data_IF_178018820947
#
_entry.id   IF_178018820947
#
_cell.length_a   1.000
_cell.length_b   1.000
_cell.length_c   1.000
_cell.angle_alpha   90.00
_cell.angle_beta   90.00
_cell.angle_gamma   90.00
#
_symmetry.space_group_name_H-M   'P 1'
#
loop_
_entity.id
_entity.type
_entity.pdbx_description
1 polymer ?
#
# COMPACT_ATOMS: atom_id res chain seq x y z
N UNK A 1 -2.07 3.46 -18.40
CA UNK A 1 -3.06 2.95 -16.99
C UNK A 1 -2.11 1.43 -16.68
N UNK A 2 -2.10 1.29 -15.63
CA UNK A 2 -1.13 0.11 -15.36
C UNK A 2 -2.97 -0.52 -15.17
N UNK A 3 -2.96 -1.73 -15.70
CA UNK A 3 -4.04 -2.61 -15.89
C UNK A 3 -4.51 -2.68 -14.39
N UNK A 4 -5.53 -2.39 -14.00
CA UNK A 4 -5.92 -2.21 -13.20
C UNK A 4 -6.50 -4.13 -12.83
N UNK A 5 -6.18 -4.73 -11.09
CA UNK A 5 -6.24 -5.50 -11.02
C UNK A 5 -7.67 -5.75 -10.22
N UNK A 6 -8.99 -6.13 -10.95
CA UNK A 6 -10.30 -6.29 -10.50
C UNK A 6 -10.32 -7.30 -9.42
N UNK A 7 -9.99 -8.55 -10.08
CA UNK A 7 -9.68 -9.63 -9.14
C UNK A 7 -8.82 -9.74 -8.00
N UNK A 8 -7.84 -8.85 -7.56
CA UNK A 8 -6.93 -8.80 -6.62
C UNK A 8 -8.16 -8.14 -5.08
N UNK A 9 -8.72 -6.94 -6.00
CA UNK A 9 -9.57 -5.78 -5.02
C UNK A 9 -10.92 -6.76 -5.00
N UNK A 10 -11.05 -7.69 -5.57
CA UNK A 10 -12.29 -8.25 -5.23
C UNK A 10 -12.27 -9.54 -4.44
N UNK A 11 -11.15 -9.89 -4.35
CA UNK A 11 -10.61 -10.71 -3.23
C UNK A 11 -10.50 -10.38 -1.55
N UNK A 12 -10.01 -9.33 -1.95
CA UNK A 12 -9.73 -8.20 -0.48
C UNK A 12 -11.30 -7.74 -0.37
N UNK A 13 -12.12 -7.19 -0.77
CA UNK A 13 -13.64 -7.16 -0.44
C UNK A 13 -14.22 -8.50 0.00
N UNK A 14 -14.59 -9.33 -0.41
CA UNK A 14 -14.78 -10.31 0.07
C UNK A 14 -13.80 -11.26 1.50
N UNK A 15 -12.63 -10.65 1.57
CA UNK A 15 -12.08 -11.13 3.19
C UNK A 15 -12.30 -10.51 3.87
N UNK A 16 -12.60 -8.60 3.59
CA UNK A 16 -13.00 -7.90 4.86
C UNK A 16 -14.84 -8.53 4.84
N UNK A 17 -15.50 -8.67 3.85
CA UNK A 17 -16.94 -8.75 4.57
C UNK A 17 -16.85 -10.42 5.18
N UNK A 18 -16.26 -11.26 4.86
CA UNK A 18 -16.13 -12.46 6.03
C UNK A 18 -15.67 -11.95 7.59
N UNK A 19 -14.92 -11.07 7.69
CA UNK A 19 -14.45 -10.12 8.77
C UNK A 19 -15.52 -9.46 9.52
N UNK A 20 -16.29 -8.66 8.82
CA UNK A 20 -17.68 -7.52 8.69
C UNK A 20 -18.15 -8.52 9.07
N UNK A 21 -18.95 -10.00 8.90
CA UNK A 21 -19.56 -10.61 9.35
C UNK A 21 -19.44 -11.59 10.67
N UNK A 22 -18.25 -11.55 11.28
CA UNK A 22 -17.69 -11.72 12.41
C UNK A 22 -17.78 -10.80 13.67
N UNK A 23 -17.64 -9.61 13.40
CA UNK A 23 -17.30 -8.33 14.25
C UNK A 23 -18.68 -7.86 14.22
N UNK A 24 -19.74 -7.91 13.10
CA UNK A 24 -20.64 -6.95 13.55
C UNK A 24 -22.17 -7.82 14.02
N UNK A 25 -22.98 -7.71 14.35
CA UNK A 25 -24.37 -8.54 15.28
C UNK A 25 -24.86 -8.46 13.50
N UNK A 26 -25.50 -9.84 13.32
CA UNK A 26 -25.64 -10.72 12.25
C UNK A 26 -26.82 -9.70 11.27
N UNK A 27 -27.34 -9.09 11.68
CA UNK A 27 -28.59 -8.35 11.28
C UNK A 27 -27.85 -6.95 10.21
N UNK A 28 -26.78 -6.31 11.17
CA UNK A 28 -25.99 -5.37 10.97
C UNK A 28 -25.03 -6.22 9.67
N UNK A 29 -24.50 -6.94 9.71
CA UNK A 29 -23.82 -7.89 8.71
C UNK A 29 -24.50 -7.98 7.19
N UNK A 30 -25.98 -8.73 7.31
CA UNK A 30 -26.43 -8.56 6.29
C UNK A 30 -26.90 -7.64 5.39
N UNK A 31 -26.62 -5.73 5.69
CA UNK A 31 -26.67 -4.59 5.49
C UNK A 31 -25.27 -4.45 4.64
N UNK A 32 -24.09 -4.92 4.67
CA UNK A 32 -23.46 -4.50 4.17
C UNK A 32 -22.67 -4.86 3.11
N UNK A 33 -22.42 -4.90 1.81
CA UNK A 33 -22.04 -5.50 0.44
C UNK A 33 -21.12 -4.46 0.03
N UNK A 34 -20.59 -5.01 -1.17
CA UNK A 34 -19.53 -4.69 -1.63
C UNK A 34 -20.36 -3.44 -2.37
N UNK A 35 -19.58 -2.11 -3.25
CA UNK A 35 -20.23 -1.16 -3.37
C UNK A 35 -20.90 -1.59 -4.79
N UNK A 36 -20.21 -2.51 -5.55
CA UNK A 36 -20.10 -2.60 -7.11
C UNK A 36 -21.98 -3.69 -7.32
N UNK A 37 -22.19 -4.25 -6.13
CA UNK A 37 -23.15 -5.17 -5.65
C UNK A 37 -24.47 -4.66 -5.12
N UNK A 38 -24.67 -2.99 -4.25
CA UNK A 38 -25.60 -2.36 -3.83
C UNK A 38 -25.94 -1.01 -4.92
N UNK A 39 -27.39 -0.73 -5.29
CA UNK A 39 -27.50 0.17 -5.48
C UNK A 39 -27.42 1.34 -5.50
N UNK A 40 -27.06 2.37 -6.42
CA UNK A 40 -26.31 3.96 -5.39
C UNK A 40 -26.36 4.54 -7.04
N UNK A 41 -26.12 5.89 -6.87
CA UNK A 41 -26.08 6.64 -7.60
C UNK A 41 -24.60 7.88 -7.85
N UNK A 42 -24.31 8.33 -8.76
CA UNK A 42 -23.04 8.34 -9.10
C UNK A 42 -22.71 9.56 -8.18
N UNK A 43 -23.46 10.17 -6.84
CA UNK A 43 -23.01 10.92 -6.33
C UNK A 43 -22.45 10.20 -5.00
N UNK A 44 -22.65 9.01 -5.06
CA UNK A 44 -22.56 8.16 -3.63
C UNK A 44 -20.75 7.73 -3.54
N UNK A 45 -20.76 7.51 -4.93
CA UNK A 45 -19.06 7.71 -5.24
C UNK A 45 -17.81 8.12 -4.60
N UNK A 46 -18.61 9.53 -4.73
CA UNK A 46 -18.00 10.49 -3.67
C UNK A 46 -17.94 10.40 -2.79
N UNK A 47 -19.01 9.91 -1.90
CA UNK A 47 -19.20 9.47 -0.42
C UNK A 47 -18.42 7.96 -0.12
N UNK A 48 -18.20 7.30 -0.83
CA UNK A 48 -16.94 6.02 -0.87
C UNK A 48 -15.51 6.36 -0.86
N UNK A 49 -15.56 7.24 -1.81
CA UNK A 49 -14.17 7.87 -1.77
C UNK A 49 -13.45 8.65 -0.28
N UNK A 50 -14.70 9.05 -0.05
CA UNK A 50 -14.67 10.10 1.28
C UNK A 50 -14.53 9.32 2.19
N UNK A 51 -14.97 7.90 2.56
CA UNK A 51 -15.12 7.15 3.87
C UNK A 51 -13.63 6.75 3.65
N UNK A 52 -13.15 5.75 2.63
CA UNK A 52 -12.11 4.76 2.32
C UNK A 52 -10.67 6.23 2.83
N UNK A 53 -11.09 7.15 2.19
CA UNK A 53 -10.15 8.16 2.85
C UNK A 53 -9.82 8.01 4.80
N UNK A 54 -10.84 8.46 4.84
CA UNK A 54 -10.91 8.60 6.30
C UNK A 54 -11.53 7.21 6.93
N UNK A 55 -10.90 6.34 6.45
CA UNK A 55 -11.13 5.11 7.31
C UNK A 55 -9.63 4.72 7.09
N UNK A 56 -8.76 5.02 6.08
CA UNK A 56 -7.56 5.32 6.05
C UNK A 56 -6.82 6.15 6.50
N UNK A 57 -6.88 7.29 6.92
CA UNK A 57 -6.47 7.75 7.76
C UNK A 57 -6.63 7.69 9.62
N UNK A 58 -7.63 7.12 9.79
CA UNK A 58 -7.64 7.01 10.97
C UNK A 58 -7.28 5.39 11.23
N UNK A 59 -7.54 4.40 10.46
CA UNK A 59 -6.20 3.09 10.81
C UNK A 59 -4.66 3.45 10.64
N UNK A 60 -4.23 4.61 10.27
CA UNK A 60 -2.95 4.83 9.69
C UNK A 60 -2.74 5.89 11.86
N UNK A 61 -3.69 6.43 11.69
CA UNK A 61 -3.93 7.12 13.65
C UNK A 61 -3.78 5.66 14.69
N UNK A 62 -4.04 5.11 14.82
CA UNK A 62 -4.29 3.32 15.61
C UNK A 62 -2.84 2.60 15.16
N UNK A 63 -2.51 3.05 14.30
CA UNK A 63 -1.10 2.17 13.93
C UNK A 63 0.13 2.81 14.56
N UNK A 64 -0.14 4.35 14.49
CA UNK A 64 0.95 5.33 15.00
C UNK A 64 0.73 5.60 16.36
N UNK A 65 -0.38 5.39 17.11
CA UNK A 65 -0.66 5.40 18.75
C UNK A 65 0.06 3.98 19.50
N UNK A 66 0.09 2.94 18.58
CA UNK A 66 1.14 1.58 18.94
C UNK A 66 2.30 1.51 18.75
N UNK A 67 2.40 2.41 18.45
CA UNK A 67 4.23 2.64 18.41
C UNK A 67 4.26 3.47 19.01
N UNK A 68 3.78 4.10 19.60
CA UNK A 68 4.22 5.22 21.10
C UNK A 68 3.83 6.77 20.60
N UNK A 69 2.85 7.10 19.66
CA UNK A 69 2.12 8.36 19.30
C UNK A 69 0.44 8.27 20.06
N UNK A 70 1.10 8.75 21.72
CA UNK A 70 -0.13 8.82 22.26
C UNK A 70 -0.43 10.19 21.63
N UNK A 71 -2.14 10.40 21.70
CA UNK A 71 -2.83 11.31 21.66
C UNK A 71 -2.33 13.03 22.48
N UNK A 72 -1.92 12.79 23.16
CA UNK A 72 -1.25 14.06 23.77
C UNK A 72 -0.09 14.88 22.62
N UNK A 73 0.85 13.98 22.06
CA UNK A 73 1.54 13.77 21.34
C UNK A 73 1.11 14.31 19.53
N UNK A 74 -0.15 13.66 19.39
CA UNK A 74 -0.78 13.63 18.18
C UNK A 74 -1.18 15.16 18.28
N UNK A 75 -2.03 16.27 19.42
CA UNK A 75 -2.61 16.89 19.54
C UNK A 75 -1.27 18.37 19.04
N UNK A 76 -0.31 17.63 20.29
CA UNK A 76 1.03 18.38 19.89
C UNK A 76 1.47 18.47 18.20
N UNK A 77 1.33 17.23 17.52
CA UNK A 77 2.21 17.63 16.49
C UNK A 77 0.93 18.53 15.23
N UNK A 78 -0.27 18.48 16.05
CA UNK A 78 -1.30 18.87 14.94
C UNK A 78 -1.10 20.32 15.14
N UNK A 79 -1.33 20.76 17.08
CA UNK A 79 -0.73 22.30 16.85
C UNK A 79 0.65 23.15 15.91
N UNK A 80 1.51 22.33 16.20
CA UNK A 80 2.76 22.68 14.97
C UNK A 80 2.70 22.76 13.69
N UNK A 81 1.56 22.03 13.11
CA UNK A 81 0.67 21.98 11.89
C UNK A 81 0.12 23.22 11.38
N UNK A 82 -0.48 24.05 12.55
CA UNK A 82 -1.04 24.80 12.50
C UNK A 82 0.36 26.38 11.60
N UNK A 83 1.77 26.13 12.12
CA UNK A 83 2.38 27.06 11.64
C UNK A 83 3.54 26.47 10.68
N UNK A 84 3.90 24.98 10.52
CA UNK A 84 5.03 24.63 9.86
C UNK A 84 4.32 23.32 10.16
N UNK A 85 5.37 22.90 8.53
CA UNK A 85 5.47 21.63 8.25
C UNK A 85 5.85 20.74 9.11
N UNK A 86 5.77 19.22 9.53
CA UNK A 86 5.34 18.13 10.31
C UNK A 86 5.94 17.02 9.39
N UNK A 87 6.87 16.33 10.34
CA UNK A 87 7.76 15.38 9.23
C UNK A 87 7.86 13.92 10.40
N UNK A 88 8.02 12.97 10.30
CA UNK A 88 8.52 11.80 10.37
C UNK A 88 9.70 11.56 10.71
N UNK A 89 11.17 11.42 11.33
CA UNK A 89 12.23 11.41 11.12
C UNK A 89 12.70 9.97 11.93
N UNK A 90 13.55 8.89 10.79
CA UNK A 90 14.34 7.71 11.73
C UNK A 90 15.47 8.00 11.05
N UNK A 91 16.03 7.81 12.37
CA UNK A 91 17.64 7.82 11.87
C UNK A 91 17.98 6.94 12.85
N UNK A 92 19.06 6.21 12.34
CA UNK A 92 19.96 4.96 12.50
C UNK A 92 21.61 5.05 12.31
N UNK A 93 22.02 4.65 13.68
CA UNK A 93 23.71 4.47 13.56
C UNK A 93 23.78 3.23 13.81
N UNK A 94 25.02 2.27 13.02
CA UNK A 94 25.07 0.85 13.57
C UNK A 94 26.91 1.49 13.30
N UNK A 95 27.33 0.87 14.68
CA UNK A 95 29.23 0.83 14.45
C UNK A 95 29.48 -0.13 14.63
N UNK A 96 31.03 -0.42 14.24
CA UNK A 96 31.76 -1.87 14.45
C UNK A 96 32.78 -1.67 14.50
N UNK A 97 33.25 -2.08 16.19
CA UNK A 97 34.80 -1.62 16.68
C UNK A 97 35.32 -2.65 17.05
N UNK A 98 36.57 -2.73 16.79
CA UNK A 98 37.40 -4.55 16.37
C UNK A 98 37.95 -4.19 18.56
N UNK A 99 37.56 -5.12 18.90
CA UNK A 99 38.10 -5.36 20.14
C UNK A 99 39.25 -5.96 20.77
N UNK A 100 39.74 -7.02 20.54
CA UNK A 100 41.13 -7.49 20.98
C UNK A 100 41.27 -8.42 19.75
N UNK A 101 42.84 -9.16 19.77
CA UNK A 101 42.89 -10.37 18.74
C UNK A 101 43.46 -11.24 20.04
N UNK A 102 42.61 -12.97 19.57
CA UNK A 102 43.20 -13.67 20.79
C UNK A 102 43.75 -14.76 20.15
N UNK A 103 44.66 -15.61 20.14
CA UNK A 103 45.66 -16.64 19.72
C UNK A 103 45.08 -18.14 20.76
N UNK A 104 44.73 -19.07 19.62
CA UNK A 104 44.45 -20.74 20.61
C UNK A 104 44.91 -21.55 19.98
N UNK A 105 45.30 -22.35 20.96
CA UNK A 105 46.31 -23.89 20.14
C UNK A 105 44.80 -24.66 20.20
N UNK A 106 44.75 -25.01 18.91
CA UNK A 106 44.11 -26.30 18.37
C UNK A 106 44.38 -27.62 18.18
N UNK A 107 44.22 -28.68 18.64
CA UNK A 107 45.30 -29.91 18.38
C UNK A 107 44.69 -30.17 16.97
N UNK A 108 45.02 -30.53 16.07
CA UNK A 108 44.85 -31.52 15.15
C UNK A 108 44.02 -32.89 14.96
N UNK A 109 43.25 -33.20 14.66
CA UNK A 109 42.93 -34.39 14.97
C UNK A 109 43.55 -35.73 14.03
N UNK A 110 44.25 -35.11 13.38
CA UNK A 110 45.52 -35.84 12.32
C UNK A 110 46.54 -36.06 13.23
N UNK A 111 46.58 -37.75 13.44
CA UNK A 111 47.85 -38.10 14.48
C UNK A 111 49.14 -38.39 13.15
N UNK A 112 50.23 -37.59 13.51
CA UNK A 112 51.24 -38.46 12.65
C UNK A 112 52.12 -38.97 13.43
N UNK A 113 51.58 -40.48 12.99
CA UNK A 113 52.89 -41.59 13.52
C UNK A 113 54.34 -41.25 12.89
N UNK A 114 55.32 -40.90 13.47
CA UNK A 114 56.94 -41.20 12.93
C UNK A 114 57.44 -42.29 13.44
N UNK A 115 57.79 -43.39 12.42
CA UNK A 115 58.28 -44.45 12.73
C UNK A 115 59.64 -44.49 12.92
N UNK A 116 60.30 -44.11 13.74
CA UNK A 116 61.87 -43.66 13.56
C UNK A 116 62.52 -44.91 14.89
N UNK A 117 62.81 -46.40 14.30
CA UNK A 117 63.54 -46.49 14.79
C UNK A 117 62.85 -47.59 15.69
N UNK A 118 63.66 -48.72 16.60
CA UNK A 118 62.68 -49.20 17.55
C UNK A 118 61.78 -48.91 18.50
N UNK A 119 61.68 -47.38 18.80
CA UNK A 119 60.64 -46.71 19.33
C UNK A 119 59.80 -45.60 18.70
N UNK A 120 58.45 -46.07 19.18
CA UNK A 120 57.25 -45.58 18.50
C UNK A 120 57.09 -44.02 19.32
N UNK A 121 56.94 -43.16 18.59
CA UNK A 121 57.01 -41.24 18.85
C UNK A 121 55.95 -41.11 18.03
N UNK A 122 54.94 -40.58 19.08
CA UNK A 122 53.29 -39.94 18.57
C UNK A 122 53.76 -37.96 18.73
N UNK A 123 53.59 -37.76 17.36
CA UNK A 123 53.78 -35.91 16.84
C UNK A 123 52.36 -35.88 17.17
N UNK A 124 52.02 -34.46 18.06
CA UNK A 124 50.62 -34.01 17.97
C UNK A 124 51.22 -32.59 16.78
N UNK A 125 50.35 -32.32 16.01
CA UNK A 125 50.57 -31.43 15.54
C UNK A 125 49.23 -29.89 16.21
N UNK A 126 49.86 -28.89 16.56
CA UNK A 126 49.33 -27.90 17.34
C UNK A 126 49.19 -27.25 16.34
N UNK A 127 47.82 -26.55 15.67
CA UNK A 127 47.87 -25.41 15.03
C UNK A 127 47.19 -24.32 15.92
N UNK A 128 47.91 -23.26 15.63
CA UNK A 128 47.86 -21.73 16.02
C UNK A 128 46.39 -20.98 15.30
N UNK A 129 45.68 -20.98 15.98
CA UNK A 129 44.13 -20.01 14.76
C UNK A 129 44.09 -18.47 15.54
N UNK A 130 44.24 -17.48 15.01
CA UNK A 130 44.01 -16.47 15.39
C UNK A 130 42.31 -16.10 15.26
N UNK A 131 42.23 -15.35 16.33
CA UNK A 131 40.44 -15.36 16.12
C UNK A 131 40.64 -13.74 16.65
N UNK A 132 39.58 -12.72 16.05
CA UNK A 132 39.14 -11.95 15.80
C UNK A 132 38.10 -11.06 16.45
N UNK A 133 37.82 -10.13 17.85
CA UNK A 133 36.55 -10.00 18.40
C UNK A 133 36.23 -8.48 18.00
N UNK A 134 34.87 -8.33 17.64
CA UNK A 134 34.54 -7.14 17.09
C UNK A 134 33.20 -7.08 18.05
N UNK A 135 33.00 -5.70 18.01
CA UNK A 135 31.46 -5.08 19.15
C UNK A 135 30.91 -4.62 17.78
N UNK A 136 29.51 -4.62 17.45
CA UNK A 136 28.63 -4.39 16.85
C UNK A 136 28.07 -3.33 17.80
N UNK A 137 27.44 -2.28 17.69
CA UNK A 137 26.66 -1.41 17.95
C UNK A 137 25.66 -0.70 17.22
N UNK A 138 24.39 -0.53 17.66
CA UNK A 138 23.26 -0.46 17.13
C UNK A 138 21.98 0.43 17.49
N UNK A 139 22.28 1.90 17.12
CA UNK A 139 21.23 3.05 17.87
C UNK A 139 20.50 3.16 16.35
N UNK A 140 18.75 3.48 17.31
CA UNK A 140 18.05 4.29 16.07
C UNK A 140 16.75 4.85 17.16
N UNK A 141 16.92 5.59 16.45
CA UNK A 141 15.52 6.56 16.99
C UNK A 141 14.26 7.21 15.76
N UNK A 142 13.09 6.68 16.07
CA UNK A 142 11.94 7.27 15.05
C UNK A 142 11.13 8.41 15.97
N UNK A 143 11.40 9.87 15.63
CA UNK A 143 11.33 10.79 16.04
C UNK A 143 10.11 11.86 15.27
N UNK A 144 9.53 13.01 15.71
CA UNK A 144 8.36 13.64 15.19
C UNK A 144 9.01 15.24 15.22
N UNK A 145 9.38 16.29 14.57
CA UNK A 145 9.72 17.34 13.84
C UNK A 145 8.89 18.31 13.05
N UNK A 146 9.01 19.43 14.07
CA UNK A 146 8.54 20.60 12.90
C UNK A 146 10.00 21.22 12.02
N UNK A 147 8.98 22.12 11.02
CA UNK A 147 10.34 22.50 10.36
C UNK A 147 11.09 21.76 9.87
N UNK A 148 12.36 22.10 10.27
CA UNK A 148 13.69 21.13 10.03
C UNK A 148 14.16 20.47 10.73
N UNK A 149 13.71 20.51 11.92
CA UNK A 149 14.08 19.08 12.28
C UNK A 149 15.25 19.89 13.60
N UNK A 150 15.68 21.17 13.72
CA UNK A 150 17.25 22.08 14.41
C UNK A 150 15.98 22.50 15.72
N UNK A 151 14.72 22.21 16.40
CA UNK A 151 14.52 23.58 17.45
C UNK A 151 14.64 21.92 18.62
N UNK A 152 15.28 21.58 19.59
CA UNK A 152 15.10 20.24 20.16
C UNK A 152 13.63 20.40 20.86
N UNK A 153 13.05 21.89 21.50
CA UNK A 153 11.46 21.61 21.69
C UNK A 153 10.53 21.50 20.81
N UNK A 154 11.10 21.44 19.64
CA UNK A 154 9.89 20.85 18.47
C UNK A 154 9.95 19.61 18.14
N UNK A 155 10.65 19.03 19.15
CA UNK A 155 11.37 17.05 18.94
C UNK A 155 10.41 15.92 19.66
N UNK A 156 9.51 15.28 19.14
CA UNK A 156 8.96 14.36 20.24
C UNK A 156 9.51 12.89 19.52
N UNK A 157 10.32 12.27 20.58
CA UNK A 157 10.96 10.93 20.43
C UNK A 157 9.24 10.32 20.53
N UNK A 158 9.28 8.98 19.58
CA UNK A 158 8.41 8.41 19.43
C UNK A 158 8.75 7.06 20.19
N UNK A 159 10.16 6.51 19.61
CA UNK A 159 10.24 5.51 19.93
C UNK A 159 11.66 5.40 19.61
N UNK A 160 12.93 4.36 20.26
CA UNK A 160 14.43 4.75 20.41
C UNK A 160 14.76 3.20 21.05
N UNK A 161 15.78 2.88 20.56
CA UNK A 161 16.36 2.03 21.27
C UNK A 161 18.12 1.43 20.86
N UNK A 162 18.72 1.29 21.70
CA UNK A 162 20.26 0.80 21.33
C UNK A 162 20.72 -0.63 22.28
N UNK A 163 21.29 -1.50 21.11
CA UNK A 163 21.40 -2.79 21.53
C UNK A 163 23.03 -2.90 20.90
N UNK A 164 23.99 -3.83 21.34
CA UNK A 164 24.91 -4.94 20.93
C UNK A 164 25.30 -5.70 20.75
N UNK A 165 26.43 -6.29 20.06
CA UNK A 165 26.15 -7.79 19.76
C UNK A 165 27.79 -7.65 19.43
N UNK A 166 28.66 -8.41 20.48
CA UNK A 166 29.70 -9.54 20.47
C UNK A 166 30.09 -10.40 18.94
N UNK A 167 30.98 -10.09 18.21
CA UNK A 167 31.14 -11.91 17.18
C UNK A 167 32.70 -11.84 17.08
N UNK A 168 33.15 -13.13 17.04
CA UNK A 168 34.18 -13.13 16.54
C UNK A 168 34.67 -13.98 15.45
N UNK A 169 35.49 -13.65 14.30
CA UNK A 169 35.77 -13.49 12.96
C UNK A 169 36.98 -14.33 13.37
N UNK A 170 37.41 -15.33 12.17
CA UNK A 170 38.50 -15.99 12.17
C UNK A 170 39.28 -14.89 10.78
N UNK A 171 39.52 -13.65 10.46
CA UNK A 171 39.50 -12.42 9.51
C UNK A 171 39.68 -11.36 10.61
N UNK A 172 41.14 -11.03 9.99
CA UNK A 172 41.27 -9.40 10.92
C UNK A 172 40.41 -8.10 10.07
N UNK A 173 39.55 -8.53 8.81
CA UNK A 173 38.74 -7.31 8.48
C UNK A 173 37.27 -7.64 9.07
N UNK A 174 37.12 -6.36 9.43
CA UNK A 174 36.17 -6.13 10.34
C UNK A 174 34.49 -6.22 9.19
N UNK A 175 33.61 -6.79 9.66
CA UNK A 175 32.07 -7.36 9.17
C UNK A 175 31.34 -6.07 8.43
N UNK A 176 31.55 -5.18 9.03
CA UNK A 176 31.36 -3.69 8.78
C UNK A 176 31.88 -2.51 8.89
N UNK A 177 31.22 -1.40 7.85
CA UNK A 177 32.64 -0.27 7.95
C UNK A 177 32.37 0.30 9.29
N UNK A 178 33.38 0.77 9.66
CA UNK A 178 33.50 1.30 11.24
C UNK A 178 32.27 2.18 11.94
N UNK A 179 31.31 2.99 11.05
CA UNK A 179 30.19 3.49 11.25
C UNK A 179 29.63 3.95 9.94
N UNK A 180 28.48 3.56 9.83
CA UNK A 180 27.07 3.79 9.00
C UNK A 180 26.02 4.90 9.68
N UNK A 181 25.04 5.65 9.00
CA UNK A 181 24.48 6.62 9.63
C UNK A 181 23.16 6.28 8.58
N UNK A 182 22.12 6.08 8.97
CA UNK A 182 20.77 5.89 7.84
C UNK A 182 20.19 7.27 7.98
N UNK A 183 19.32 7.67 7.61
CA UNK A 183 18.52 9.07 7.46
C UNK A 183 17.25 8.59 7.04
N UNK A 184 16.05 9.06 7.36
CA UNK A 184 14.75 8.88 6.08
C UNK A 184 13.66 10.14 6.97
N UNK A 185 13.14 11.37 5.97
CA UNK A 185 12.44 11.75 6.74
C UNK A 185 10.88 11.54 5.93
N UNK A 186 9.49 11.77 6.30
CA UNK A 186 8.66 11.68 5.59
C UNK A 186 7.43 12.56 6.61
N UNK A 187 6.99 13.55 5.41
CA UNK A 187 6.09 14.60 5.91
C UNK A 187 4.56 14.32 6.02
N UNK A 188 4.19 14.59 7.31
CA UNK A 188 2.71 14.29 7.82
C UNK A 188 1.96 15.04 8.20
N UNK A 189 2.39 16.44 7.47
CA UNK A 189 1.14 17.60 7.64
C UNK A 189 0.14 17.41 6.78
N UNK A 190 -0.35 16.64 5.81
CA UNK A 190 -1.53 16.64 4.79
C UNK A 190 -2.33 15.80 5.56
N UNK A 191 -1.84 14.84 6.26
CA UNK A 191 -2.02 13.48 7.85
C UNK A 191 -2.72 14.34 8.71
N UNK A 192 -2.30 15.30 9.00
CA UNK A 192 -2.80 16.20 10.28
C UNK A 192 -3.82 16.87 9.90
N UNK A 193 -3.37 17.80 8.81
CA UNK A 193 -4.35 18.82 8.25
C UNK A 193 -5.75 18.03 8.23
N UNK A 194 -6.17 16.87 7.81
CA UNK A 194 -7.47 16.17 7.75
C UNK A 194 -8.13 15.40 9.06
N UNK A 195 -7.15 16.36 10.11
CA UNK A 195 -8.16 16.11 11.50
C UNK A 195 -8.34 16.95 11.83
N UNK A 196 -9.85 16.78 12.96
CA UNK A 196 -10.67 17.58 13.83
C UNK A 196 -9.21 18.57 14.51
N UNK A 197 -10.19 19.28 16.01
CA UNK A 197 -9.78 20.32 16.50
C UNK A 197 -8.98 19.27 17.83
N UNK A 198 -9.43 17.99 18.04
CA UNK A 198 -8.82 17.44 19.02
C UNK A 198 -7.92 16.15 18.23
N UNK A 199 -7.67 16.12 17.33
CA UNK A 199 -7.00 15.31 16.39
C UNK A 199 -7.11 13.86 17.00
N UNK A 200 -8.80 13.57 17.01
CA UNK A 200 -9.37 12.29 16.86
C UNK A 200 -9.90 12.10 16.05
N UNK A 201 -10.64 12.61 15.37
CA UNK A 201 -11.57 12.16 13.99
C UNK A 201 -10.94 12.75 12.49
N UNK A 202 -10.79 12.22 11.72
CA UNK A 202 -10.64 12.00 10.33
C UNK A 202 -11.68 12.33 9.88
N UNK A 203 -11.32 14.14 9.15
CA UNK A 203 -12.49 15.16 8.65
C UNK A 203 -12.00 15.30 6.46
N UNK A 204 -11.76 14.43 6.14
CA UNK A 204 -11.24 14.28 4.99
C UNK A 204 -12.54 14.52 4.16
N UNK A 205 -12.89 15.34 2.91
CA UNK A 205 -13.62 15.67 2.20
C UNK A 205 -13.20 16.00 0.73
N UNK A 206 -13.75 15.34 -0.64
CA UNK A 206 -13.81 16.30 -1.57
C UNK A 206 -14.11 17.49 -1.66
N UNK A 207 -13.48 18.22 -2.29
CA UNK A 207 -14.21 19.32 -3.08
C UNK A 207 -14.45 19.08 -4.49
N UNK A 208 -15.82 19.15 -4.65
CA UNK A 208 -16.26 19.06 -5.85
C UNK A 208 -16.67 19.92 -6.44
N UNK A 209 -16.43 21.37 -6.21
CA UNK A 209 -16.71 22.63 -6.89
C UNK A 209 -15.76 23.10 -7.86
N UNK A 210 -14.16 22.26 -7.36
CA UNK A 210 -13.06 22.28 -8.11
C UNK A 210 -13.19 22.29 -9.34
N UNK A 211 -12.80 23.03 -10.25
CA UNK A 211 -12.88 22.55 -11.65
C UNK A 211 -12.23 21.68 -12.83
N UNK A 212 -11.28 20.96 -12.13
CA UNK A 212 -10.53 19.72 -12.69
C UNK A 212 -11.27 18.45 -12.33
N UNK A 213 -12.22 18.41 -11.46
CA UNK A 213 -13.27 17.67 -10.81
C UNK A 213 -13.99 16.98 -12.06
N UNK A 214 -13.19 15.91 -12.27
CA UNK A 214 -14.04 14.55 -13.30
C UNK A 214 -14.68 13.63 -12.42
N UNK A 215 -13.95 12.70 -11.82
CA UNK A 215 -14.65 11.57 -10.91
C UNK A 215 -13.66 11.80 -9.74
N UNK A 216 -14.83 10.85 -8.54
CA UNK A 216 -13.59 10.85 -7.14
C UNK A 216 -11.92 10.08 -7.19
N UNK A 217 -11.93 9.24 -8.22
CA UNK A 217 -10.19 9.10 -8.44
C UNK A 217 -9.33 9.84 -9.27
N UNK A 218 -10.47 10.97 -10.08
CA UNK A 218 -9.52 11.82 -10.96
C UNK A 218 -9.73 13.52 -10.34
N UNK A 219 -9.42 13.41 -9.17
CA UNK A 219 -9.41 14.70 -8.14
C UNK A 219 -8.30 15.17 -7.67
N UNK A 220 -8.37 16.20 -7.01
CA UNK A 220 -7.13 16.83 -6.09
C UNK A 220 -6.78 16.37 -5.05
N UNK A 221 -7.93 16.50 -4.46
CA UNK A 221 -7.39 16.42 -2.88
C UNK A 221 -7.77 14.31 -2.79
N UNK A 222 -8.16 13.54 -3.86
CA UNK A 222 -8.14 12.33 -3.58
C UNK A 222 -6.48 12.26 -4.90
N UNK A 223 -5.83 13.00 -5.65
CA UNK A 223 -4.63 12.80 -5.86
C UNK A 223 -3.41 13.44 -4.91
N UNK A 224 -4.08 14.10 -4.24
CA UNK A 224 -2.82 14.54 -3.06
C UNK A 224 -2.80 13.53 -1.81
N UNK A 225 -4.13 12.54 -1.30
CA UNK A 225 -4.30 11.61 -0.48
C UNK A 225 -3.03 10.45 -1.01
N UNK A 226 -3.07 10.16 -2.50
CA UNK A 226 -2.39 8.93 -2.79
C UNK A 226 -0.85 9.38 -3.19
N UNK A 227 -0.37 10.81 -2.92
CA UNK A 227 0.91 11.27 -2.78
C UNK A 227 1.57 10.77 -1.48
N UNK A 228 0.75 11.78 -0.56
CA UNK A 228 0.66 11.36 0.54
C UNK A 228 1.43 9.47 1.25
N UNK A 229 0.25 8.73 0.58
CA UNK A 229 0.09 7.51 0.88
C UNK A 229 1.35 6.92 0.39
N UNK A 230 1.62 7.47 -0.95
CA UNK A 230 2.94 6.72 -1.28
C UNK A 230 4.46 7.46 -0.64
N UNK A 231 4.49 8.59 -0.26
CA UNK A 231 5.45 8.53 0.12
C UNK A 231 5.82 8.19 1.68
N UNK A 232 4.87 8.16 2.60
CA UNK A 232 4.67 7.28 4.12
C UNK A 232 4.88 5.91 3.51
N UNK A 233 4.23 5.03 2.73
CA UNK A 233 4.56 4.09 2.55
C UNK A 233 6.06 3.63 1.93
N UNK A 234 7.09 4.76 1.31
CA UNK A 234 7.98 4.46 0.57
C UNK A 234 9.18 4.41 1.87
N UNK A 235 8.11 6.09 3.00
CA UNK A 235 9.15 5.62 4.58
C UNK A 235 8.92 4.59 5.23
N UNK A 236 8.14 3.98 5.60
CA UNK A 236 8.02 2.53 5.72
C UNK A 236 8.43 1.42 5.65
N UNK A 237 8.79 1.76 4.50
CA UNK A 237 9.30 0.30 3.71
C UNK A 237 10.86 0.74 3.62
N UNK A 238 11.41 1.52 3.43
CA UNK A 238 12.46 2.20 4.16
C UNK A 238 13.11 1.89 5.44
N UNK A 239 12.61 2.49 6.58
CA UNK A 239 12.60 1.77 7.85
C UNK A 239 12.46 0.26 8.27
N UNK A 240 11.20 -0.48 7.86
CA UNK A 240 11.09 -1.84 7.69
C UNK A 240 12.70 -2.66 6.80
N UNK A 241 13.34 -2.07 5.94
CA UNK A 241 14.32 -2.77 5.36
C UNK A 241 15.78 -2.22 6.04
N UNK A 242 15.49 -1.38 7.03
CA UNK A 242 17.00 -1.07 7.91
C UNK A 242 16.50 -2.29 9.51
N UNK A 243 15.19 -2.37 10.11
CA UNK A 243 14.91 -3.27 10.64
C UNK A 243 15.28 -4.37 10.07
N UNK A 244 14.96 -4.86 9.09
CA UNK A 244 15.25 -6.65 8.59
C UNK A 244 16.78 -7.02 8.65
N UNK A 245 17.51 -5.83 8.25
CA UNK A 245 18.77 -6.01 8.24
C UNK A 245 19.87 -5.94 9.65
N UNK A 246 18.70 -5.48 10.79
CA UNK A 246 18.99 -6.31 12.14
C UNK A 246 19.21 -7.64 12.45
N UNK A 247 17.65 -7.88 11.99
CA UNK A 247 17.43 -9.40 11.94
C UNK A 247 18.24 -10.15 11.35
N UNK A 248 18.96 -10.01 9.88
CA UNK A 248 20.25 -10.63 9.54
C UNK A 248 21.64 -10.17 9.80
N UNK A 249 22.08 -9.35 10.54
CA UNK A 249 23.05 -9.05 11.31
C UNK A 249 22.97 -9.93 12.76
N UNK A 250 21.94 -10.12 13.55
CA UNK A 250 21.34 -11.06 14.46
C UNK A 250 21.84 -12.48 13.75
N UNK A 251 21.42 -12.84 13.13
CA UNK A 251 21.43 -14.42 12.54
C UNK A 251 22.75 -14.66 11.95
N UNK A 252 23.27 -13.62 11.47
CA UNK A 252 24.77 -14.25 10.81
C UNK A 252 25.74 -13.92 11.82
N UNK A 253 25.89 -13.39 12.69
CA UNK A 253 27.09 -12.83 14.01
C UNK A 253 26.23 -13.07 15.15
N UNK A 254 25.36 -13.55 15.40
CA UNK A 254 24.90 -13.96 16.70
C UNK A 254 25.59 -15.15 17.01
N UNK A 255 25.45 -15.19 19.04
CA UNK A 255 25.87 -16.60 19.35
C UNK A 255 24.89 -17.46 18.54
N UNK A 256 25.90 -18.85 18.33
CA UNK A 256 24.81 -20.17 18.03
C UNK A 256 23.81 -20.86 18.84
N UNK A 257 24.04 -20.15 20.26
CA UNK A 257 23.03 -20.77 20.88
C UNK A 257 21.92 -19.81 21.42
N UNK A 258 21.94 -18.44 20.32
CA UNK A 258 20.51 -17.61 21.02
C UNK A 258 19.40 -18.41 19.96
N UNK A 259 18.47 -18.25 20.91
CA UNK A 259 17.19 -18.84 20.95
C UNK A 259 16.90 -18.11 19.08
N UNK A 260 16.42 -19.48 18.67
CA UNK A 260 16.15 -18.85 16.32
C UNK A 260 14.70 -18.60 16.86
N UNK A 261 13.88 -17.77 16.08
CA UNK A 261 12.88 -17.65 16.04
C UNK A 261 12.49 -17.47 14.51
N UNK A 262 11.45 -17.74 14.15
CA UNK A 262 11.06 -17.70 12.70
C UNK A 262 10.35 -16.30 11.78
N UNK A 263 11.44 -15.51 11.37
CA UNK A 263 11.52 -14.56 11.02
C UNK A 263 9.83 -14.49 10.18
N UNK A 264 9.88 -15.43 9.24
CA UNK A 264 8.68 -15.44 8.17
C UNK A 264 7.02 -15.46 9.43
N UNK A 265 6.85 -15.56 10.40
CA UNK A 265 6.07 -15.35 11.52
C UNK A 265 6.04 -13.35 11.72
N UNK A 266 7.11 -12.60 11.26
CA UNK A 266 7.20 -11.42 11.31
C UNK A 266 6.59 -11.06 10.26
N UNK A 267 5.28 -10.81 9.89
CA UNK A 267 4.45 -10.35 9.08
C UNK A 267 3.26 -9.89 9.16
N UNK A 268 2.60 -9.22 8.39
CA UNK A 268 1.41 -8.33 8.18
C UNK A 268 0.17 -9.22 8.14
N UNK A 269 0.16 -10.69 7.88
CA UNK A 269 -0.40 -12.20 7.61
C UNK A 269 -1.71 -11.78 8.75
N UNK A 270 -3.31 -12.09 8.90
CA UNK A 270 -3.94 -11.66 9.74
C UNK A 270 -4.20 -10.50 10.42
N UNK A 271 -3.92 -9.05 10.27
CA UNK A 271 -3.81 -7.83 10.97
C UNK A 271 -5.46 -7.39 9.84
N UNK A 272 -6.55 -7.75 10.25
CA UNK A 272 -7.57 -6.95 9.45
C UNK A 272 -7.06 -5.47 8.76
N UNK A 273 -7.80 -5.49 7.74
CA UNK A 273 -7.62 -4.08 6.91
C UNK A 273 -8.85 -3.69 6.09
N UNK A 274 -9.50 -2.23 6.85
CA UNK A 274 -11.21 -2.12 6.60
C UNK A 274 -10.88 -1.20 5.42
N UNK A 275 -10.25 -0.76 4.79
CA UNK A 275 -9.63 0.21 4.08
C UNK A 275 -10.75 -0.39 2.31
N UNK A 276 -11.24 -0.40 1.75
CA UNK A 276 -12.27 -1.02 1.13
C UNK A 276 -13.64 -0.55 0.73
N UNK A 277 -13.55 -0.87 -0.26
CA UNK A 277 -14.90 -0.19 -1.07
C UNK A 277 -16.45 -0.91 -0.75
N UNK A 278 -16.86 -0.67 0.33
CA UNK A 278 -18.66 -1.13 1.08
C UNK A 278 -19.25 -0.25 0.92
N UNK A 279 -20.44 -0.39 0.37
CA UNK A 279 -21.86 0.26 1.11
C UNK A 279 -22.71 -0.54 2.17
N UNK A 280 -23.79 0.25 2.44
CA UNK A 280 -24.74 -0.37 3.13
C UNK A 280 -26.03 -0.36 2.38
N UNK A 281 -26.71 -2.11 2.50
CA UNK A 281 -27.83 -2.31 1.21
C UNK A 281 -28.89 -2.79 2.36
N UNK A 282 -29.80 -1.46 2.53
CA UNK A 282 -31.12 -1.30 3.10
C UNK A 282 -32.24 -2.58 2.45
N UNK A 283 -31.90 -2.83 1.33
CA UNK A 283 -32.74 -3.88 0.45
C UNK A 283 -32.44 -5.37 0.76
N UNK A 284 -31.66 -5.43 1.75
CA UNK A 284 -31.18 -6.86 2.12
C UNK A 284 -31.76 -7.09 3.20
N UNK A 285 -32.54 -6.12 4.30
CA UNK A 285 -32.89 -6.71 4.88
C UNK A 285 -34.47 -7.46 4.96
N UNK A 286 -35.24 -6.60 3.58
CA UNK A 286 -36.44 -6.87 3.43
C UNK A 286 -36.59 -8.24 2.56
N UNK A 287 -35.83 -9.23 2.55
CA UNK A 287 -35.64 -10.67 1.75
C UNK A 287 -35.76 -12.04 2.59
N UNK A 288 -35.83 -11.23 4.05
CA UNK A 288 -35.38 -11.87 4.80
C UNK A 288 -36.16 -12.27 6.48
N UNK A 289 -37.46 -11.07 6.26
CA UNK A 289 -38.95 -11.40 6.25
C UNK A 289 -39.68 -12.33 5.79
N UNK A 290 -39.82 -13.75 6.75
CA UNK A 290 -40.66 -14.71 6.68
C UNK A 290 -40.97 -15.16 5.51
N UNK A 291 -40.61 -15.83 4.45
CA UNK A 291 -41.52 -16.52 3.90
C UNK A 291 -42.86 -17.07 4.71
N UNK A 292 -43.66 -16.58 4.09
CA UNK A 292 -45.22 -17.46 4.53
C UNK A 292 -46.17 -16.68 3.18
N UNK A 293 -46.88 -17.34 2.49
CA UNK A 293 -48.33 -16.79 1.89
C UNK A 293 -47.84 -15.91 0.71
N UNK A 294 -47.46 -16.29 -0.49
CA UNK A 294 -47.94 -16.18 -1.86
C UNK A 294 -49.59 -15.51 -2.20
N UNK A 295 -49.89 -14.33 -2.27
CA UNK A 295 -51.02 -13.29 -3.34
C UNK A 295 -50.58 -12.72 -4.10
N UNK A 296 -50.29 -13.04 -5.39
CA UNK A 296 -50.16 -12.17 -6.56
C UNK A 296 -51.19 -10.98 -6.37
N UNK A 297 -50.40 -9.80 -6.48
CA UNK A 297 -51.65 -8.48 -6.51
C UNK A 297 -50.48 -7.35 -7.28
N UNK A 298 -50.24 -7.06 -8.97
CA UNK A 298 -49.73 -6.44 -9.39
C UNK A 298 -50.55 -4.87 -8.93
N UNK A 299 -49.34 -4.01 -8.08
CA UNK A 299 -49.56 -2.60 -8.25
C UNK A 299 -48.89 -1.50 -9.17
N UNK A 300 -49.35 -1.44 -10.16
CA UNK A 300 -48.69 -0.47 -10.66
C UNK A 300 -49.11 0.66 -9.87
N UNK A 301 -47.64 1.33 -9.47
CA UNK A 301 -47.50 2.24 -8.51
C UNK A 301 -47.06 3.71 -9.88
N UNK A 302 -47.86 4.87 -10.21
CA UNK A 302 -48.17 5.70 -10.58
C UNK A 302 -47.35 7.07 -10.11
N UNK A 303 -46.43 7.67 -10.34
CA UNK A 303 -45.36 8.00 -9.47
C UNK A 303 -46.10 9.27 -8.36
N UNK A 304 -45.03 10.00 -7.39
CA UNK A 304 -45.61 10.75 -6.80
C UNK A 304 -45.68 10.75 -5.50
N UNK A 305 -43.62 10.45 -4.77
CA UNK A 305 -43.55 11.19 -3.73
C UNK A 305 -42.24 11.34 -3.50
N UNK A 306 -41.26 12.76 -2.90
CA UNK A 306 -39.95 13.31 -3.27
C UNK A 306 -39.48 12.28 -1.75
N UNK A 307 -38.97 11.18 -2.58
CA UNK A 307 -37.87 9.79 -1.52
C UNK A 307 -36.70 10.69 -1.24
N UNK A 308 -37.09 11.06 0.33
CA UNK A 308 -36.03 10.91 1.04
C UNK A 308 -34.56 10.18 0.83
N UNK A 309 -33.57 10.54 0.39
CA UNK A 309 -32.59 9.82 -0.62
C UNK A 309 -31.90 8.92 0.87
N UNK A 310 -31.54 7.93 1.04
CA UNK A 310 -31.14 7.31 1.84
C UNK A 310 -29.91 6.98 1.34
N UNK A 311 -28.82 7.20 1.96
CA UNK A 311 -27.11 7.11 2.02
C UNK A 311 -26.97 5.94 2.28
N UNK A 312 -26.61 5.23 0.94
CA UNK A 312 -25.44 4.07 1.05
C UNK A 312 -24.62 3.84 1.81
N UNK A 313 -23.82 4.97 2.49
CA UNK A 313 -22.56 5.36 2.79
C UNK A 313 -22.48 4.14 4.12
N UNK A 314 -21.74 3.71 4.38
CA UNK A 314 -21.31 2.84 5.93
C UNK A 314 -21.83 4.17 7.08
N UNK A 315 -22.65 3.56 8.28
CA UNK A 315 -23.23 4.37 8.96
C UNK A 315 -21.40 4.09 10.01
N UNK A 316 -21.84 6.20 10.96
CA UNK A 316 -20.59 5.89 11.41
C UNK A 316 -20.20 4.81 12.79
N UNK A 317 -21.44 3.87 13.42
CA UNK A 317 -21.30 3.00 14.41
C UNK A 317 -19.92 1.92 13.99
N UNK A 318 -20.70 1.66 12.05
CA UNK A 318 -20.43 0.96 12.12
C UNK A 318 -18.82 0.83 11.24
N UNK A 319 -18.19 2.16 10.62
CA UNK A 319 -16.83 2.50 10.42
C UNK A 319 -16.27 2.55 11.86
N UNK A 320 -16.15 2.87 12.81
CA UNK A 320 -15.92 2.67 14.32
C UNK A 320 -15.78 1.04 14.36
N UNK A 321 -16.64 0.55 14.70
CA UNK A 321 -16.82 -0.92 14.67
C UNK A 321 -15.41 -1.61 13.72
N UNK A 322 -15.37 -1.54 12.53
CA UNK A 322 -14.31 -1.82 11.81
C UNK A 322 -13.13 -1.12 12.09
N UNK A 323 -12.51 -0.02 12.61
CA UNK A 323 -11.65 0.75 13.06
C UNK A 323 -11.00 0.21 14.26
N UNK A 324 -11.93 -0.45 14.64
CA UNK A 324 -11.44 -0.99 16.08
C UNK A 324 -11.10 -2.11 15.75
N UNK A 325 -11.46 -3.05 14.75
CA UNK A 325 -11.26 -4.11 14.72
C UNK A 325 -9.71 -4.05 13.92
N UNK A 326 -9.42 -3.42 12.94
CA UNK A 326 -8.44 -3.08 12.96
C UNK A 326 -7.46 -3.11 14.01
N UNK A 327 -7.60 -2.01 15.09
CA UNK A 327 -6.80 -1.63 16.25
C UNK A 327 -6.46 -3.24 16.47
N UNK A 328 -7.40 -3.70 17.41
CA UNK A 328 -7.97 -5.22 18.13
C UNK A 328 -6.57 -6.26 17.02
N UNK A 329 -6.96 -6.22 15.98
CA UNK A 329 -6.22 -7.32 15.04
C UNK A 329 -4.75 -6.82 15.07
N UNK A 330 -4.06 -6.01 14.93
CA UNK A 330 -2.90 -5.18 14.96
C UNK A 330 -2.17 -5.28 16.13
N UNK A 331 -2.71 -4.86 17.30
CA UNK A 331 -2.27 -5.06 19.02
C UNK A 331 -2.13 -6.51 19.47
N UNK A 332 -3.42 -7.15 18.49
CA UNK A 332 -2.97 -8.86 18.82
C UNK A 332 -1.70 -9.62 18.05
N UNK A 333 -1.33 -9.26 16.96
CA UNK A 333 -0.28 -9.35 15.82
C UNK A 333 1.06 -9.22 16.39
N UNK A 334 0.89 -7.96 17.21
CA UNK A 334 2.19 -7.71 17.76
C UNK A 334 2.32 -8.28 19.06
N UNK A 335 1.51 -8.61 19.79
CA UNK A 335 1.26 -9.20 20.94
C UNK A 335 2.02 -10.91 20.65
N UNK A 336 1.38 -11.31 19.62
CA UNK A 336 1.87 -12.63 19.07
C UNK A 336 3.34 -12.67 18.70
N UNK A 337 3.71 -11.68 17.83
CA UNK A 337 5.54 -11.44 17.67
C UNK A 337 6.03 -11.22 18.76
N UNK A 338 5.98 -10.19 19.74
CA UNK A 338 6.66 -10.05 21.04
C UNK A 338 6.81 -11.10 21.27
N UNK A 339 5.86 -12.17 22.18
CA UNK A 339 5.66 -13.59 22.28
C UNK A 339 6.78 -14.41 21.51
N UNK A 340 7.41 -14.39 20.38
CA UNK A 340 8.00 -15.01 19.82
C UNK A 340 9.21 -14.94 20.43
N UNK A 341 9.96 -13.72 21.08
CA UNK A 341 10.86 -13.23 21.81
C UNK A 341 11.10 -13.95 23.31
N UNK A 342 9.85 -13.84 24.14
CA UNK A 342 10.23 -13.72 24.87
C UNK A 342 9.85 -15.65 25.73
N UNK A 343 9.25 -16.47 25.00
CA UNK A 343 9.50 -18.13 24.48
C UNK A 343 10.74 -18.57 24.35
N UNK A 344 11.58 -17.48 23.66
CA UNK A 344 12.45 -18.07 23.49
C UNK A 344 13.55 -17.68 24.44
N UNK A 345 13.37 -16.83 25.80
CA UNK A 345 13.81 -16.80 26.49
C UNK A 345 13.85 -17.60 28.07
N UNK A 346 12.78 -18.71 27.81
CA UNK A 346 11.93 -19.37 28.58
C UNK A 346 13.03 -20.66 28.98
N UNK A 347 14.33 -20.44 28.77
CA UNK A 347 15.35 -21.76 28.74
C UNK A 347 16.66 -21.08 29.58
N UNK A 348 17.24 -20.24 30.53
CA UNK A 348 17.94 -19.68 30.59
C UNK A 348 17.85 -19.07 32.44
N UNK A 349 17.73 -20.07 33.37
CA UNK A 349 18.02 -19.64 34.60
C UNK A 349 19.31 -19.37 34.88
N UNK A 350 19.72 -18.36 34.49
CA UNK A 350 21.16 -17.63 34.94
C UNK A 350 20.83 -16.11 35.18
N UNK A 351 20.33 -15.58 36.47
CA UNK A 351 21.13 -14.71 37.12
C UNK A 351 22.08 -14.29 37.29
N UNK A 352 22.32 -13.24 35.97
CA UNK A 352 23.30 -12.65 35.66
C UNK A 352 23.12 -11.51 34.71
N UNK A 353 22.72 -10.18 34.92
CA UNK A 353 22.50 -9.28 34.04
C UNK A 353 23.96 -9.09 33.10
N UNK A 354 24.01 -9.75 31.67
CA UNK A 354 24.89 -9.76 31.19
C UNK A 354 24.41 -8.90 29.96
N UNK A 355 24.53 -8.00 29.64
CA UNK A 355 24.16 -6.73 28.66
C UNK A 355 23.25 -7.94 27.48
N UNK A 356 22.47 -7.83 27.01
CA UNK A 356 21.70 -8.62 25.87
C UNK A 356 22.87 -8.41 24.76
N UNK A 357 22.91 -9.60 24.59
CA UNK A 357 24.13 -10.01 23.15
C UNK A 357 23.32 -10.20 21.90
N UNK A 358 21.96 -9.21 22.10
CA UNK A 358 21.34 -8.63 20.68
C UNK A 358 21.35 -7.60 20.01
N UNK A 359 21.37 -8.04 18.73
CA UNK A 359 20.71 -6.04 17.60
C UNK A 359 19.85 -5.89 17.71
N UNK A 360 18.52 -7.62 17.65
CA UNK A 360 17.15 -7.25 17.25
C UNK A 360 16.25 -7.88 18.20
N UNK A 361 15.01 -7.58 18.77
CA UNK A 361 14.45 -8.07 19.62
C UNK A 361 12.81 -7.71 19.66
N UNK A 362 11.87 -8.11 20.30
CA UNK A 362 10.44 -7.66 20.08
C UNK A 362 10.35 -6.73 20.06
N UNK A 363 10.65 -5.73 20.25
CA UNK A 363 10.65 -3.77 19.53
C UNK A 363 10.69 -3.39 18.38
N UNK A 364 11.68 -4.25 17.82
CA UNK A 364 12.24 -4.44 16.30
C UNK A 364 11.09 -4.96 15.47
N UNK A 365 10.81 -6.41 16.10
CA UNK A 365 10.32 -7.02 15.38
C UNK A 365 8.90 -6.70 15.36
N UNK A 366 8.05 -5.96 16.48
CA UNK A 366 6.67 -5.41 16.97
C UNK A 366 6.81 -3.84 15.91
N UNK A 367 7.73 -2.99 15.41
CA UNK A 367 7.80 -1.96 14.72
C UNK A 367 7.58 -2.52 13.06
N UNK A 368 8.37 -3.66 12.81
CA UNK A 368 8.16 -4.28 11.84
C UNK A 368 7.00 -4.41 11.34
N UNK A 369 5.94 -4.70 11.99
CA UNK A 369 5.03 -5.66 11.35
C UNK A 369 3.86 -4.29 11.39
N UNK A 370 3.90 -3.43 12.17
CA UNK A 370 3.10 -1.72 12.11
C UNK A 370 3.83 -1.21 11.05
N UNK A 371 5.39 -1.02 10.53
CA UNK A 371 5.35 -0.32 9.28
C UNK A 371 4.82 -1.23 7.93
N UNK A 372 4.92 -2.53 8.33
CA UNK A 372 4.47 -3.18 6.97
C UNK A 372 2.90 -3.44 6.68
N UNK A 373 1.67 -2.74 7.66
CA UNK A 373 0.87 -3.01 7.64
C UNK A 373 0.59 -1.47 7.46
N UNK A 374 1.37 0.04 7.92
CA UNK A 374 1.35 1.19 7.12
C UNK A 374 1.66 1.29 5.92
N UNK A 375 2.52 0.00 5.36
CA UNK A 375 2.79 0.26 3.98
C UNK A 375 1.38 -0.57 3.30
N UNK A 376 0.30 -1.92 3.91
CA UNK A 376 0.02 -2.15 3.08
C UNK A 376 -1.36 -1.03 2.60
N UNK A 377 -1.96 0.35 3.76
CA UNK A 377 -3.07 0.83 3.38
C UNK A 377 -2.89 2.11 2.09
N UNK A 378 -1.27 1.74 1.40
CA UNK A 378 -1.36 2.83 1.07
C UNK A 378 -1.64 2.25 -0.50
N UNK A 379 -1.34 0.71 -0.50
CA UNK A 379 -2.18 -0.10 -1.64
C UNK A 379 -3.51 -0.47 -1.74
N UNK A 380 -3.84 -0.87 -0.60
CA UNK A 380 -5.14 -0.66 -0.48
C UNK A 380 -6.21 0.18 -0.63
N UNK A 381 -5.88 1.93 -0.28
CA UNK A 381 -5.98 2.88 -0.84
C UNK A 381 -6.26 2.93 -1.81
N UNK A 382 -4.78 2.87 -2.82
CA UNK A 382 -4.94 3.03 -3.93
C UNK A 382 -6.03 1.96 -5.01
N UNK A 383 -5.92 0.96 -4.68
CA UNK A 383 -7.07 -0.35 -5.46
C UNK A 383 -8.30 0.04 -5.28
N UNK A 384 -8.59 0.98 -3.93
CA UNK A 384 -10.08 1.47 -3.50
C UNK A 384 -10.69 2.00 -4.48
N UNK A 385 -9.78 3.69 -4.71
CA UNK A 385 -10.13 4.28 -5.56
C UNK A 385 -9.51 4.20 -7.05
N UNK A 386 -9.39 2.98 -7.61
CA UNK A 386 -9.28 2.86 -8.58
C UNK A 386 -10.10 2.21 -8.91
N UNK A 387 -11.19 1.27 -7.95
CA UNK A 387 -11.97 0.36 -7.94
C UNK A 387 -13.00 1.14 -8.32
N UNK A 388 -13.50 2.66 -7.14
CA UNK A 388 -14.46 3.41 -8.01
C UNK A 388 -14.16 4.12 -9.66
N UNK A 389 -12.62 4.33 -10.04
CA UNK A 389 -13.00 4.70 -11.61
C UNK A 389 -13.43 3.45 -12.03
N UNK A 390 -12.93 2.35 -12.20
CA UNK A 390 -13.37 0.81 -12.98
C UNK A 390 -14.55 0.90 -12.74
N UNK A 391 -15.45 0.79 -11.47
CA UNK A 391 -17.03 1.04 -11.56
C UNK A 391 -17.73 2.05 -11.98
N UNK A 392 -17.30 3.16 -12.47
CA UNK A 392 -17.72 4.17 -13.43
C UNK A 392 -17.41 4.01 -14.86
N UNK A 393 -16.33 3.44 -15.19
CA UNK A 393 -16.27 2.72 -16.66
C UNK A 393 -17.06 1.70 -16.87
N UNK A 394 -17.36 0.58 -15.84
CA UNK A 394 -18.34 -0.12 -16.22
C UNK A 394 -19.95 0.08 -16.27
N UNK A 395 -20.20 1.13 -16.02
CA UNK A 395 -21.67 1.64 -15.66
C UNK A 395 -21.98 2.40 -16.86
N UNK A 396 -20.60 2.86 -17.23
CA UNK A 396 -20.39 3.77 -18.59
C UNK A 396 -20.56 3.33 -19.79
N UNK A 397 -19.98 1.63 -19.91
CA UNK A 397 -20.13 1.04 -21.04
C UNK A 397 -21.44 0.22 -20.62
N UNK A 398 -21.84 -0.36 -19.37
CA UNK A 398 -23.49 -1.04 -19.95
C UNK A 398 -24.37 -0.21 -20.04
N UNK A 399 -24.48 1.32 -19.78
CA UNK A 399 -25.33 2.57 -20.32
C UNK A 399 -25.37 2.45 -21.81
N UNK A 400 -24.29 2.78 -22.31
CA UNK A 400 -23.77 2.76 -23.72
C UNK A 400 -23.94 1.43 -24.44
N UNK A 401 -24.24 0.23 -23.93
CA UNK A 401 -24.22 -1.08 -24.01
C UNK A 401 -23.20 -1.92 -25.11
N UNK A 402 -22.14 -0.95 -25.24
CA UNK A 402 -20.54 -1.70 -26.01
C UNK A 402 -19.81 -0.75 -24.97
N UNK A 403 -18.68 -1.13 -25.82
CA UNK A 403 -17.08 0.08 -25.14
C UNK A 403 -17.30 0.82 -26.83
N UNK A 404 -16.89 1.60 -26.58
CA UNK A 404 -17.08 2.74 -27.59
C UNK A 404 -15.78 2.96 -28.19
N UNK A 405 -15.07 2.65 -29.56
CA UNK A 405 -13.96 2.75 -29.92
C UNK A 405 -13.80 3.41 -31.14
N UNK A 406 -12.87 3.86 -31.76
CA UNK A 406 -12.20 4.56 -32.26
C UNK A 406 -12.80 4.66 -33.31
N UNK A 407 -13.59 3.32 -34.02
CA UNK A 407 -14.21 3.18 -35.28
C UNK A 407 -15.42 3.49 -35.13
N UNK A 408 -16.26 3.15 -34.11
CA UNK A 408 -17.47 3.94 -33.51
C UNK A 408 -17.59 5.34 -33.82
N UNK A 409 -16.46 5.96 -33.57
CA UNK A 409 -16.71 7.69 -32.80
C UNK A 409 -16.31 7.94 -35.12
N UNK A 410 -15.32 7.02 -35.79
CA UNK A 410 -15.25 7.31 -37.38
C UNK A 410 -16.67 7.24 -38.00
N UNK A 411 -17.48 6.69 -37.67
CA UNK A 411 -19.02 6.03 -37.88
C UNK A 411 -19.82 7.40 -37.73
N UNK A 412 -19.58 7.53 -36.33
CA UNK A 412 -20.51 8.69 -35.92
C UNK A 412 -20.45 10.11 -36.46
N UNK A 413 -19.17 10.19 -36.70
CA UNK A 413 -18.41 11.57 -37.52
C UNK A 413 -19.21 11.38 -39.08
N UNK A 414 -18.96 9.89 -39.68
CA UNK A 414 -19.45 10.20 -40.54
C UNK A 414 -20.61 10.65 -41.11
N UNK A 415 -21.46 9.65 -40.44
CA UNK A 415 -23.28 10.13 -40.24
C UNK A 415 -23.49 11.65 -39.98
N UNK A 416 -22.66 12.25 -38.91
CA UNK A 416 -23.25 13.83 -38.52
C UNK A 416 -22.58 14.66 -39.61
N UNK A 417 -21.22 15.11 -40.18
CA UNK A 417 -20.79 15.65 -41.41
C UNK A 417 -21.78 15.65 -42.94
N UNK A 418 -22.71 14.27 -42.83
CA UNK A 418 -23.63 14.51 -44.00
C UNK A 418 -24.65 15.13 -43.52
N UNK A 419 -24.87 15.11 -42.32
CA UNK A 419 -26.20 16.47 -41.93
C UNK A 419 -25.67 17.86 -41.35
N UNK A 420 -24.48 17.90 -41.45
CA UNK A 420 -23.75 19.69 -41.10
C UNK A 420 -23.24 19.83 -42.22
N UNK A 421 -22.51 19.63 -43.28
CA UNK A 421 -22.13 19.89 -44.39
C UNK A 421 -22.54 19.84 -45.82
N UNK A 422 -22.91 20.59 -46.49
CA UNK A 422 -23.49 20.55 -48.24
C UNK A 422 -22.89 19.35 -48.42
N UNK A 423 -23.41 19.11 -49.70
CA UNK A 423 -22.46 17.43 -50.04
C UNK A 423 -21.34 17.62 -50.65
N UNK A 424 -21.04 18.77 -50.84
CA UNK A 424 -19.86 19.45 -51.75
C UNK A 424 -18.58 19.64 -51.10
N UNK A 425 -18.86 19.93 -49.78
CA UNK A 425 -18.01 19.79 -48.71
C UNK A 425 -18.03 18.76 -47.88
N UNK A 426 -18.75 17.07 -47.71
CA UNK A 426 -18.76 16.25 -47.29
C UNK A 426 -17.35 15.52 -47.05
N UNK A 427 -16.70 15.38 -46.27
CA UNK A 427 -15.28 13.94 -46.44
C UNK A 427 -16.10 13.11 -47.37
N UNK A 428 -14.95 12.73 -47.95
CA UNK A 428 -15.20 11.48 -49.21
C UNK A 428 -14.25 10.28 -48.55
N UNK A 429 -14.39 9.41 -49.19
CA UNK A 429 -13.33 8.17 -49.17
C UNK A 429 -12.25 8.86 -49.92
N UNK A 430 -10.99 8.81 -49.83
CA UNK A 430 -10.28 8.81 -50.42
C UNK A 430 -9.69 7.76 -51.32
N UNK A 431 -10.52 7.79 -52.42
CA UNK A 431 -10.70 6.75 -53.57
C UNK A 431 -10.42 7.39 -55.01
N UNK A 432 -9.72 7.90 -55.69
CA UNK A 432 -9.44 8.11 -57.00
C UNK A 432 -8.87 7.00 -58.16
N UNK A 433 -9.72 7.36 -59.29
CA UNK A 433 -9.29 6.37 -60.62
C UNK A 433 -8.09 7.01 -60.83
N UNK A 434 -7.27 6.52 -61.39
CA UNK A 434 -6.11 7.18 -62.00
C UNK A 434 -6.94 6.73 -63.36
N UNK A 435 -6.30 8.22 -64.50
CA UNK A 435 -6.42 7.59 -65.54
C UNK A 435 -5.69 8.32 -66.30
N UNK A 436 -5.57 7.94 -67.92
CA UNK A 436 -4.69 8.86 -68.83
C UNK A 436 -4.82 10.56 -68.99
N UNK A 437 -6.23 10.28 -69.19
CA UNK A 437 -7.15 11.87 -69.19
C UNK A 437 -8.63 11.44 -68.96
N UNK A 438 -9.22 13.15 -68.51
CA UNK A 438 -10.39 12.96 -68.11
C UNK A 438 -11.47 11.80 -69.18
N UNK A 439 -10.85 11.68 -70.24
CA UNK A 439 -11.97 11.10 -71.33
C UNK A 439 -11.97 9.41 -71.31
N UNK A 440 -10.72 9.31 -70.67
CA UNK A 440 -10.28 7.42 -70.87
C UNK A 440 -10.72 6.62 -69.65
N UNK A 441 -11.11 5.75 -69.72
CA UNK A 441 -11.27 4.54 -68.87
C UNK A 441 -10.26 4.64 -68.06
N UNK A 442 -10.33 4.03 -66.34
CA UNK A 442 -9.98 4.00 -65.36
C UNK A 442 -8.73 2.73 -65.86
N UNK A 443 -7.81 3.14 -65.74
CA UNK A 443 -6.47 2.43 -65.66
C UNK A 443 -6.29 1.45 -64.16
N UNK A 444 -6.24 1.96 -62.97
CA UNK A 444 -6.49 1.62 -61.97
C UNK A 444 -6.80 2.51 -60.84
N UNK A 445 -6.65 2.44 -59.79
CA UNK A 445 -7.31 3.11 -58.63
C UNK A 445 -6.30 3.53 -57.04
N UNK A 446 -6.18 4.70 -56.63
CA UNK A 446 -5.13 5.45 -55.58
C UNK A 446 -6.56 4.82 -55.06
N UNK A 447 -5.97 4.23 -53.49
CA UNK A 447 -7.01 4.54 -52.42
C UNK A 447 -6.10 4.86 -51.08
N UNK A 448 -6.44 5.52 -49.83
CA UNK A 448 -5.54 5.27 -48.79
C UNK A 448 -6.52 4.64 -47.72
N UNK A 449 -6.36 2.98 -47.21
CA UNK A 449 -7.08 2.77 -46.35
C UNK A 449 -6.52 2.56 -44.99
N UNK A 450 -6.91 2.27 -44.02
CA UNK A 450 -6.55 1.80 -42.78
C UNK A 450 -7.06 0.59 -42.65
N UNK A 451 -5.65 0.48 -41.98
CA UNK A 451 -5.52 -1.01 -41.35
C UNK A 451 -5.91 -1.18 -40.10
N UNK A 452 -6.84 -0.54 -39.69
CA UNK A 452 -7.44 -0.81 -38.23
C UNK A 452 -8.97 -2.28 -38.30
N UNK A 453 -8.98 -1.95 -39.53
CA UNK A 453 -10.36 -2.58 -39.36
C UNK A 453 -10.18 -3.43 -40.87
N UNK A 454 -10.60 -4.90 -40.56
CA UNK A 454 -10.44 -5.74 -41.25
C UNK A 454 -12.35 -5.94 -41.68
N UNK A 455 -12.45 -5.98 -43.51
CA UNK A 455 -11.51 -5.49 -44.50
C UNK A 455 -11.51 -4.07 -44.30
N UNK A 456 -10.16 -4.00 -45.11
CA UNK A 456 -9.40 -2.38 -44.61
C UNK A 456 -10.11 -0.98 -45.60
N UNK A 457 -11.05 -0.41 -44.92
CA UNK A 457 -11.60 0.35 -45.21
C UNK A 457 -10.80 1.75 -45.76
N UNK A 458 -11.55 2.42 -46.79
CA UNK A 458 -11.02 3.93 -47.20
C UNK A 458 -11.09 4.99 -46.08
N UNK A 459 -9.70 5.61 -45.91
CA UNK A 459 -10.08 7.06 -45.40
C UNK A 459 -10.80 8.03 -45.95
N UNK A 460 -11.72 8.89 -45.05
CA UNK A 460 -12.44 9.85 -45.30
C UNK A 460 -11.78 11.48 -45.59
N UNK A 461 -11.63 12.02 -46.21
CA UNK A 461 -10.93 13.11 -46.36
C UNK A 461 -11.37 14.17 -47.62
N UNK A 462 -11.32 15.54 -47.39
CA UNK A 462 -11.57 16.77 -47.90
C UNK A 462 -10.54 17.02 -48.75
N UNK A 463 -10.99 16.85 -50.30
CA UNK A 463 -10.23 17.30 -51.06
C UNK A 463 -10.53 18.40 -52.20
N UNK A 464 -9.57 19.37 -52.08
CA UNK A 464 -9.43 20.33 -52.92
C UNK A 464 -8.92 20.38 -54.39
N UNK A 465 -9.55 20.24 -55.35
CA UNK A 465 -9.06 20.53 -56.79
C UNK A 465 -8.29 21.60 -57.16
N UNK A 466 -7.15 21.96 -57.14
CA UNK A 466 -6.50 23.06 -58.15
C UNK A 466 -5.74 22.81 -58.78
N UNK A 467 -6.68 23.86 -59.96
CA UNK A 467 -6.43 23.84 -61.33
C UNK A 467 -4.85 23.99 -61.87
N UNK A 468 -4.46 25.03 -60.73
CA UNK A 468 -3.07 25.30 -60.99
C UNK A 468 -2.04 24.73 -59.94
N UNK A 469 -1.14 23.44 -59.88
CA UNK A 469 -0.22 23.21 -59.49
C UNK A 469 0.52 23.88 -59.73
N UNK A 470 1.62 24.31 -58.74
CA UNK A 470 3.00 24.68 -59.19
C UNK A 470 3.57 23.70 -60.29
#
# INVERSE_FOLDING_TARGET
MALYDEDAMRAKIDECLKTVAVVLDNNKAATIAAADRVSHQYEDKYLLANNLTNMSIACILNALELIGVSHTELGSLKAWNAHRAVSLKFERRLKCKFIKEIERDVEDPTRVQVDAGLFRTTVKTITKVKEYIYLIEVDYTLSAHSGVGNNPAEVIHITSAGSQLETTSRISTAPFKESTVDTFDVNISWLLKHLDEAASTATFSIDRAHANCATPRQNADVTAALQFQASFSSFCSNVHAKLRHLCDVQSQYGVATAAKFDIAAVNQEGIFNPVVPLFTNDSAVAVVSDGQDATEQAVVATGGALTHHQSVALPQPVVNQLVQEQRRSLAAKCTQVAGLFTAAAGTVTSTTATAAKSVFGSSEATLMVVLLHLSQFAQFYRQGVDFIEHMIRQQLIAAVGKELTARDFAQYMTFHNRKVFKEAYQPKPFSYAVRRSPVHSPEGQIQIETAEVTPAEPIYTVSQHTENAP
#
